data_IF_622671858614
#
_entry.id   IF_622671858614
#
_cell.length_a   1.000
_cell.length_b   1.000
_cell.length_c   1.000
_cell.angle_alpha   90.00
_cell.angle_beta   90.00
_cell.angle_gamma   90.00
#
_symmetry.space_group_name_H-M   'P 1'
#
loop_
_entity.id
_entity.type
_entity.pdbx_description
1 polymer ?
#
# COMPACT_ATOMS: atom_id res chain seq x y z
N UNK A 1 12.62 -17.61 -1.57
CA UNK A 1 12.85 -18.63 -2.09
C UNK A 1 14.27 -18.61 -2.59
N UNK A 2 14.40 -17.38 -3.58
CA UNK A 2 15.54 -17.01 -3.85
C UNK A 2 16.95 -16.86 -3.26
N UNK A 3 16.82 -15.68 -2.45
CA UNK A 3 17.53 -15.35 -1.35
C UNK A 3 18.46 -16.95 0.09
N UNK A 4 17.26 -17.36 -0.07
CA UNK A 4 17.42 -18.94 1.17
C UNK A 4 18.69 -19.84 -0.05
N UNK A 5 18.56 -19.68 -1.54
CA UNK A 5 19.33 -20.77 -2.49
C UNK A 5 20.80 -20.11 -2.37
N UNK A 6 20.56 -18.70 -2.99
CA UNK A 6 22.19 -18.07 -2.83
C UNK A 6 22.88 -18.61 -1.54
N UNK A 7 22.41 -18.67 -0.05
CA UNK A 7 23.13 -18.93 1.30
C UNK A 7 23.18 -20.55 1.16
N UNK A 8 23.12 -21.11 -0.08
CA UNK A 8 23.59 -22.61 -0.02
C UNK A 8 24.68 -22.94 -0.03
N UNK A 9 25.51 -22.18 -1.10
CA UNK A 9 27.14 -22.20 -1.78
C UNK A 9 27.87 -21.54 -1.15
N UNK A 10 28.65 -21.82 0.38
CA UNK A 10 29.48 -21.05 0.93
C UNK A 10 30.79 -22.13 0.24
N UNK A 11 31.24 -22.67 -0.27
CA UNK A 11 32.40 -23.33 -0.74
C UNK A 11 32.31 -23.44 -2.22
N UNK A 12 33.29 -22.91 -2.81
CA UNK A 12 33.61 -22.90 -4.55
C UNK A 12 35.28 -23.66 -4.52
N UNK A 13 35.27 -24.28 -4.99
CA UNK A 13 35.89 -25.15 -6.13
C UNK A 13 37.32 -24.70 -7.14
N UNK A 14 35.88 -23.55 -7.85
CA UNK A 14 36.65 -23.00 -8.77
C UNK A 14 35.98 -21.76 -9.25
N UNK A 15 36.70 -20.79 -10.23
CA UNK A 15 36.47 -19.64 -10.07
C UNK A 15 34.91 -19.44 -11.08
N UNK A 16 34.58 -20.66 -11.95
CA UNK A 16 33.25 -20.74 -12.44
C UNK A 16 32.23 -20.88 -11.56
N UNK A 17 32.46 -21.68 -10.35
CA UNK A 17 31.32 -21.70 -9.67
C UNK A 17 31.06 -20.61 -8.68
N UNK A 18 32.24 -19.93 -8.17
CA UNK A 18 32.06 -18.60 -7.74
C UNK A 18 31.40 -17.55 -8.60
N UNK A 19 32.28 -17.27 -9.59
CA UNK A 19 31.25 -16.71 -10.47
C UNK A 19 29.54 -17.29 -10.72
N UNK A 20 29.18 -17.81 -11.11
CA UNK A 20 27.61 -18.10 -11.39
C UNK A 20 27.23 -17.91 -9.95
N UNK A 21 27.69 -18.23 -9.27
CA UNK A 21 27.06 -17.94 -7.64
C UNK A 21 26.82 -16.53 -7.35
N UNK A 22 28.26 -15.44 -7.72
CA UNK A 22 28.16 -14.12 -7.78
C UNK A 22 26.91 -13.70 -8.24
N UNK A 23 26.65 -14.25 -9.57
CA UNK A 23 25.69 -13.58 -10.47
C UNK A 23 24.09 -14.07 -9.92
N UNK A 24 24.13 -15.71 -9.44
CA UNK A 24 22.61 -15.87 -9.04
C UNK A 24 22.26 -15.13 -8.08
N UNK A 25 23.11 -14.45 -7.28
CA UNK A 25 23.14 -14.45 -5.61
C UNK A 25 22.16 -12.73 -6.27
N UNK A 26 23.12 -12.23 -6.61
CA UNK A 26 22.58 -10.12 -6.90
C UNK A 26 21.51 -10.84 -7.92
N UNK A 27 21.74 -11.22 -8.86
CA UNK A 27 20.61 -11.08 -10.04
C UNK A 27 19.38 -11.61 -9.36
N UNK A 28 19.36 -12.59 -8.70
CA UNK A 28 17.70 -12.92 -7.80
C UNK A 28 17.59 -11.89 -6.77
N UNK A 29 18.46 -11.62 -6.23
CA UNK A 29 18.11 -10.15 -4.82
C UNK A 29 17.80 -9.04 -5.56
N UNK A 30 18.49 -8.90 -6.61
CA UNK A 30 18.06 -7.39 -7.53
C UNK A 30 16.70 -7.78 -8.18
N UNK A 31 16.31 -9.01 -8.39
CA UNK A 31 15.27 -9.12 -9.51
C UNK A 31 13.78 -9.07 -8.07
N UNK A 32 13.70 -9.40 -6.71
CA UNK A 32 13.20 -9.76 -5.34
C UNK A 32 13.04 -7.94 -5.45
N UNK A 33 14.22 -7.17 -4.98
CA UNK A 33 14.24 -5.65 -4.91
C UNK A 33 12.96 -4.82 -5.96
N UNK A 34 13.37 -5.00 -7.52
CA UNK A 34 12.94 -4.37 -8.83
C UNK A 34 11.68 -5.11 -8.08
N UNK A 35 10.78 -5.85 -8.02
CA UNK A 35 9.30 -6.25 -7.67
C UNK A 35 8.67 -5.74 -7.16
N UNK A 36 9.81 -5.60 -5.95
CA UNK A 36 9.00 -4.59 -4.52
C UNK A 36 9.01 -3.13 -4.57
N UNK A 37 9.95 -2.62 -5.41
CA UNK A 37 10.15 -1.14 -5.91
C UNK A 37 9.06 -0.97 -6.96
N UNK A 38 8.68 -2.01 -7.66
CA UNK A 38 7.42 -1.22 -8.43
C UNK A 38 6.30 -1.55 -7.80
N UNK A 39 6.04 -2.68 -6.76
CA UNK A 39 4.81 -2.48 -6.18
C UNK A 39 4.39 -1.41 -5.48
N UNK A 40 5.57 -1.19 -4.91
CA UNK A 40 5.53 0.34 -3.90
C UNK A 40 5.30 1.44 -4.66
N UNK A 41 6.27 1.55 -5.52
CA UNK A 41 6.21 2.99 -6.70
C UNK A 41 4.35 2.76 -7.40
N UNK A 42 4.10 1.91 -7.71
CA UNK A 42 2.52 1.76 -8.14
C UNK A 42 1.80 2.64 -6.96
N UNK A 43 1.75 1.97 -5.48
CA UNK A 43 1.05 2.16 -4.55
C UNK A 43 0.99 3.28 -4.16
N UNK A 44 2.12 3.87 -4.42
CA UNK A 44 3.19 5.13 -4.27
C UNK A 44 2.01 6.31 -5.35
N UNK A 45 2.15 5.97 -6.41
CA UNK A 45 1.54 7.13 -7.56
C UNK A 45 -0.23 7.12 -7.53
N UNK A 46 -0.68 6.01 -7.35
CA UNK A 46 -2.27 5.32 -6.94
C UNK A 46 -2.63 5.36 -5.58
N UNK A 47 -2.15 5.72 -4.83
CA UNK A 47 -2.46 6.13 -2.98
C UNK A 47 -3.14 7.37 -3.19
N UNK A 48 -4.45 7.53 -2.82
CA UNK A 48 -5.63 8.18 -2.84
C UNK A 48 -5.61 8.36 -1.37
N UNK A 49 -4.61 9.93 -0.75
CA UNK A 49 -4.89 10.40 0.40
C UNK A 49 -6.20 11.10 0.52
N UNK A 50 -6.91 10.17 2.00
CA UNK A 50 -8.46 10.98 1.72
C UNK A 50 -8.27 11.11 3.56
N UNK A 51 -8.37 11.94 4.04
CA UNK A 51 -8.50 12.20 5.57
C UNK A 51 -10.06 11.65 5.78
N UNK A 52 -9.84 10.35 6.31
CA UNK A 52 -10.72 9.78 6.94
C UNK A 52 -11.42 10.60 7.89
N UNK A 53 -12.79 11.36 8.00
CA UNK A 53 -13.20 11.94 8.99
C UNK A 53 -14.21 10.72 9.69
N UNK A 54 -14.27 10.31 10.69
CA UNK A 54 -14.88 9.12 11.15
C UNK A 54 -16.37 8.70 10.88
N UNK A 55 -16.97 10.01 10.38
CA UNK A 55 -18.61 9.65 9.82
C UNK A 55 -18.29 8.85 8.49
N UNK A 56 -17.32 9.02 7.54
CA UNK A 56 -17.51 7.99 6.02
C UNK A 56 -16.77 6.90 6.61
N UNK A 57 -16.65 5.82 7.73
CA UNK A 57 -15.72 4.73 7.77
C UNK A 57 -16.11 3.69 6.85
N UNK A 58 -17.12 3.76 5.99
CA UNK A 58 -18.08 2.94 5.43
C UNK A 58 -17.56 2.29 3.95
N UNK A 59 -16.75 3.98 3.36
CA UNK A 59 -16.49 3.54 1.72
C UNK A 59 -15.20 3.20 1.26
N UNK A 60 -14.57 3.04 2.05
CA UNK A 60 -12.88 2.77 1.42
C UNK A 60 -12.18 1.05 2.15
N UNK A 61 -13.11 -0.02 1.65
CA UNK A 61 -11.57 -0.85 1.42
C UNK A 61 -13.01 -1.58 0.09
N UNK A 62 -12.09 -1.18 -1.08
CA UNK A 62 -11.89 -2.00 -2.38
C UNK A 62 -11.34 -3.24 -1.69
N UNK A 63 -12.35 -4.44 -1.48
CA UNK A 63 -11.71 -5.91 -0.99
C UNK A 63 -11.19 -6.09 -2.37
N UNK A 64 -9.88 -6.28 -2.82
CA UNK A 64 -9.38 -7.12 -3.46
C UNK A 64 -10.23 -7.57 -4.65
N UNK A 65 -10.23 -7.66 -5.31
CA UNK A 65 -10.86 -8.30 -6.84
C UNK A 65 -10.52 -9.63 -6.05
N UNK A 66 -11.60 -10.16 -6.46
CA UNK A 66 -11.78 -12.08 -6.08
C UNK A 66 -12.07 -12.38 -7.03
N UNK A 67 -10.38 -12.89 -7.45
CA UNK A 67 -10.42 -13.71 -8.61
C UNK A 67 -11.25 -14.88 -8.88
N UNK A 68 -11.73 -15.22 -8.61
CA UNK A 68 -13.37 -16.55 -8.33
C UNK A 68 -14.21 -15.78 -9.90
N UNK A 69 -13.99 -14.65 -9.98
CA UNK A 69 -15.19 -13.67 -10.65
C UNK A 69 -14.66 -13.17 -12.33
N UNK A 70 -13.38 -13.89 -12.35
CA UNK A 70 -12.69 -13.72 -13.98
C UNK A 70 -12.96 -14.58 -15.35
N UNK A 71 -13.46 -16.21 -14.61
CA UNK A 71 -13.82 -17.30 -15.12
C UNK A 71 -15.39 -17.15 -15.94
N UNK A 72 -16.28 -16.03 -15.84
CA UNK A 72 -17.38 -16.00 -16.26
C UNK A 72 -17.43 -14.41 -17.03
N UNK A 73 -16.45 -13.88 -16.97
CA UNK A 73 -16.76 -12.65 -18.13
C UNK A 73 -16.04 -13.07 -19.59
N UNK A 74 -17.24 -13.38 -20.39
CA UNK A 74 -16.83 -13.55 -21.65
C UNK A 74 -18.02 -11.99 -22.36
N UNK A 75 -17.11 -11.27 -22.99
CA UNK A 75 -17.66 -9.84 -23.53
C UNK A 75 -18.59 -9.34 -22.98
N UNK A 76 -18.05 -7.99 -22.57
CA UNK A 76 -17.99 -6.90 -22.74
C UNK A 76 -17.90 -5.78 -21.43
N UNK A 77 -17.34 -5.23 -21.93
CA UNK A 77 -16.23 -4.34 -20.11
C UNK A 77 -17.19 -2.82 -20.39
N UNK A 78 -18.45 -2.77 -21.33
CA UNK A 78 -18.92 -1.87 -20.88
C UNK A 78 -19.59 -2.10 -19.80
N UNK A 79 -19.90 -3.14 -19.16
CA UNK A 79 -21.08 -3.77 -17.87
C UNK A 79 -20.22 -3.42 -16.16
N UNK A 80 -19.20 -3.52 -16.36
CA UNK A 80 -18.10 -2.93 -15.20
C UNK A 80 -18.38 -0.97 -14.63
N UNK A 81 -18.87 -0.58 -15.92
CA UNK A 81 -18.84 1.01 -15.11
C UNK A 81 -20.78 1.01 -14.68
N UNK A 82 -21.59 -0.10 -15.57
CA UNK A 82 -23.01 0.24 -14.81
C UNK A 82 -22.97 -0.43 -13.81
N UNK A 83 -22.19 -1.21 -13.07
CA UNK A 83 -22.27 -1.75 -11.72
C UNK A 83 -22.05 -0.74 -10.87
N UNK A 84 -20.81 -0.13 -10.96
CA UNK A 84 -20.56 1.23 -9.94
C UNK A 84 -21.74 2.28 -9.83
N UNK A 85 -22.26 1.79 -10.45
CA UNK A 85 -23.64 3.42 -10.89
C UNK A 85 -24.83 3.04 -10.12
N UNK A 86 -24.57 1.31 -10.21
CA UNK A 86 -26.28 0.49 -9.46
C UNK A 86 -25.98 0.87 -8.29
N UNK A 87 -24.94 0.60 -7.82
CA UNK A 87 -24.41 0.75 -5.96
C UNK A 87 -24.81 1.88 -5.62
N UNK A 88 -24.73 3.19 -6.19
CA UNK A 88 -25.14 4.25 -5.89
C UNK A 88 -26.73 4.86 -5.92
N UNK A 89 -27.15 4.28 -6.31
CA UNK A 89 -28.81 3.97 -6.44
C UNK A 89 -29.50 3.48 -5.63
N UNK A 90 -28.73 2.35 -4.83
CA UNK A 90 -29.58 1.59 -3.43
C UNK A 90 -29.45 1.96 -2.17
N UNK A 91 -28.47 2.75 -2.14
CA UNK A 91 -28.82 3.59 -0.68
C UNK A 91 -30.07 4.58 -0.63
N UNK A 92 -31.03 5.03 -1.31
CA UNK A 92 -31.94 5.27 -1.04
C UNK A 92 -33.19 4.61 -0.75
N UNK A 93 -32.77 3.34 -0.56
CA UNK A 93 -34.31 2.72 -0.31
C UNK A 93 -33.87 1.83 1.23
N UNK A 94 -32.98 2.45 2.16
CA UNK A 94 -33.34 1.99 3.63
C UNK A 94 -33.97 3.07 4.80
N UNK A 95 -35.00 3.08 4.47
CA UNK A 95 -35.80 3.63 4.86
C UNK A 95 -37.12 3.16 5.62
N UNK A 96 -36.86 2.20 6.20
CA UNK A 96 -38.19 1.79 6.89
C UNK A 96 -37.50 0.81 7.73
N UNK A 97 -36.75 0.57 9.01
CA UNK A 97 -36.65 -0.17 10.00
C UNK A 97 -36.75 0.12 11.40
N UNK A 98 -37.85 -0.03 11.84
CA UNK A 98 -38.08 0.23 13.82
C UNK A 98 -37.55 1.29 14.51
N UNK A 99 -38.55 2.04 14.90
CA UNK A 99 -38.52 2.88 15.96
C UNK A 99 -39.16 1.98 17.43
N UNK A 100 -38.40 1.75 17.65
CA UNK A 100 -38.94 1.15 19.36
C UNK A 100 -37.33 0.87 19.97
N UNK A 101 -37.22 1.59 21.32
CA UNK A 101 -36.14 1.54 22.36
C UNK A 101 -34.16 1.90 22.21
N UNK A 102 -34.57 2.88 22.39
CA UNK A 102 -33.43 3.76 23.40
C UNK A 102 -33.67 4.98 24.02
N UNK A 103 -34.07 5.24 24.78
CA UNK A 103 -34.01 6.46 25.73
C UNK A 103 -31.97 6.10 26.16
N UNK A 104 -31.82 7.39 26.39
CA UNK A 104 -30.59 7.39 27.36
C UNK A 104 -29.37 8.41 26.71
N UNK A 105 -29.17 9.52 27.39
CA UNK A 105 -27.68 10.37 27.57
C UNK A 105 -27.43 11.29 26.34
N UNK A 106 -28.38 12.33 25.95
CA UNK A 106 -27.16 13.44 25.26
C UNK A 106 -27.00 14.28 26.82
N UNK A 107 -25.31 14.17 26.75
CA UNK A 107 -24.93 15.12 27.84
C UNK A 107 -23.97 16.15 26.74
N UNK A 108 -23.81 17.23 26.49
CA UNK A 108 -23.36 18.26 26.46
C UNK A 108 -22.53 18.25 25.45
N UNK A 109 -22.31 18.89 24.25
CA UNK A 109 -21.09 19.76 23.38
C UNK A 109 -21.08 20.34 22.32
N UNK A 110 -20.84 21.71 22.86
CA UNK A 110 -20.48 22.89 21.64
C UNK A 110 -21.28 23.28 20.98
N UNK A 111 -21.85 24.67 21.67
CA UNK A 111 -22.57 25.96 20.24
C UNK A 111 -21.13 26.65 19.68
N UNK A 112 -20.42 26.57 19.24
CA UNK A 112 -19.33 27.35 18.76
C UNK A 112 -19.34 26.84 17.31
N UNK A 113 -19.56 25.97 16.80
CA UNK A 113 -19.69 25.31 15.28
C UNK A 113 -20.46 25.94 14.09
N UNK A 114 -21.54 26.27 14.97
CA UNK A 114 -22.95 26.88 14.32
C UNK A 114 -22.59 28.28 13.79
N UNK A 115 -21.68 28.93 14.78
CA UNK A 115 -21.62 30.25 14.18
C UNK A 115 -21.05 30.95 13.30
N UNK A 116 -19.76 30.14 12.62
CA UNK A 116 -18.97 29.93 11.62
C UNK A 116 -19.27 29.89 10.09
N UNK A 117 -20.80 28.91 10.06
CA UNK A 117 -21.03 28.44 9.03
C UNK A 117 -22.52 29.59 8.58
N UNK A 118 -22.84 30.32 9.11
CA UNK A 118 -23.87 31.45 8.97
C UNK A 118 -23.41 32.72 8.61
N UNK A 119 -22.13 33.13 9.23
CA UNK A 119 -21.48 34.02 8.16
C UNK A 119 -20.45 34.55 7.07
N UNK A 120 -20.44 32.99 6.82
CA UNK A 120 -20.01 32.36 5.40
C UNK A 120 -20.99 32.85 4.21
N UNK A 121 -22.41 32.62 4.52
CA UNK A 121 -23.59 32.44 3.41
C UNK A 121 -23.99 33.80 2.85
N UNK A 122 -23.37 34.81 4.74
CA UNK A 122 -24.28 36.42 4.71
C UNK A 122 -23.16 37.25 4.34
N UNK A 123 -21.59 36.93 3.73
CA UNK A 123 -20.99 37.22 3.05
C UNK A 123 -20.85 37.83 1.72
N UNK A 124 -21.20 36.50 1.10
CA UNK A 124 -21.43 35.93 -0.50
C UNK A 124 -22.94 36.77 -0.73
N UNK A 125 -23.93 36.91 0.22
CA UNK A 125 -24.95 37.54 -0.47
C UNK A 125 -24.85 39.48 -1.07
N UNK A 126 -23.50 40.22 0.24
CA UNK A 126 -23.18 41.31 0.10
C UNK A 126 -22.18 41.40 -1.09
N UNK A 127 -21.39 40.44 -1.34
CA UNK A 127 -20.00 40.70 -2.54
C UNK A 127 -20.95 40.37 -3.88
N UNK A 128 -22.27 39.97 -4.35
CA UNK A 128 -22.54 40.66 -5.30
C UNK A 128 -24.10 41.64 -5.25
N UNK A 129 -23.93 42.30 -4.84
CA UNK A 129 -24.54 43.79 -5.26
C UNK A 129 -24.14 44.79 -5.33
N UNK A 130 -22.59 44.99 -5.99
CA UNK A 130 -21.71 45.59 -6.52
C UNK A 130 -20.86 45.15 -8.06
N UNK A 131 -21.85 44.33 -8.79
CA UNK A 131 -21.47 44.18 -10.11
C UNK A 131 -23.06 44.91 -10.78
N UNK A 132 -23.11 46.17 -11.39
CA UNK A 132 -23.33 47.28 -12.30
C UNK A 132 -23.95 45.96 -13.31
N UNK A 133 -25.32 45.79 -13.38
CA UNK A 133 -26.20 45.17 -14.55
C UNK A 133 -27.37 45.03 -14.55
N UNK A 134 -28.53 45.57 -13.12
CA UNK A 134 -29.29 45.54 -12.52
C UNK A 134 -30.79 46.49 -13.04
N UNK A 135 -30.56 47.33 -14.12
CA UNK A 135 -31.18 48.16 -14.75
C UNK A 135 -32.67 47.52 -15.10
N UNK A 136 -32.56 45.86 -15.36
CA UNK A 136 -33.83 45.65 -16.65
C UNK A 136 -35.05 44.59 -15.76
N UNK A 137 -34.67 44.38 -14.24
CA UNK A 137 -35.78 43.58 -13.07
C UNK A 137 -36.95 44.29 -12.80
N UNK A 138 -36.31 45.47 -12.43
CA UNK A 138 -36.91 46.98 -11.79
C UNK A 138 -38.10 47.50 -12.31
N UNK A 139 -38.13 47.33 -13.75
CA UNK A 139 -39.31 47.91 -14.71
C UNK A 139 -40.68 47.58 -14.63
N UNK A 140 -40.55 45.90 -14.22
CA UNK A 140 -41.99 45.08 -14.61
C UNK A 140 -42.79 44.76 -13.24
N UNK A 141 -42.12 45.27 -11.91
CA UNK A 141 -43.12 44.83 -10.92
C UNK A 141 -43.37 46.54 -10.49
N UNK A 142 -42.95 47.60 -11.08
CA UNK A 142 -43.46 49.39 -10.62
C UNK A 142 -44.62 49.35 -11.26
N UNK A 143 -45.34 48.50 -12.39
CA UNK A 143 -46.40 48.96 -13.59
C UNK A 143 -47.65 48.53 -13.13
N UNK A 144 -47.79 47.32 -11.84
CA UNK A 144 -49.03 47.04 -11.32
C UNK A 144 -49.48 47.50 -9.90
N UNK A 145 -49.11 48.67 -9.68
CA UNK A 145 -49.39 49.60 -8.56
C UNK A 145 -49.71 51.02 -8.79
N UNK A 146 -49.87 51.22 -9.99
CA UNK A 146 -50.04 52.86 -10.50
C UNK A 146 -51.67 52.76 -11.35
N UNK A 147 -52.78 51.89 -11.05
CA UNK A 147 -54.13 52.35 -11.92
C UNK A 147 -55.09 52.05 -10.50
N UNK A 148 -54.96 52.24 -9.34
CA UNK A 148 -55.99 52.42 -8.55
C UNK A 148 -56.06 53.86 -7.95
N UNK A 149 -56.20 54.94 -8.72
CA UNK A 149 -56.52 56.24 -8.44
C UNK A 149 -57.50 57.02 -9.19
N UNK A 150 -58.63 56.64 -8.94
CA UNK A 150 -59.88 57.51 -9.11
C UNK A 150 -60.84 57.43 -8.08
N UNK A 151 -61.59 58.68 -7.56
CA UNK A 151 -62.58 59.07 -6.83
C UNK A 151 -62.74 58.24 -5.78
N UNK A 152 -62.79 59.61 -5.02
CA UNK A 152 -63.45 59.69 -3.57
C UNK A 152 -63.50 61.29 -3.40
N UNK A 153 -64.66 61.66 -3.72
CA UNK A 153 -64.82 63.44 -3.17
C UNK A 153 -66.32 62.96 -2.53
N UNK A 154 -66.38 63.67 -1.45
CA UNK A 154 -67.07 63.70 0.06
C UNK A 154 -68.77 63.58 -0.08
N UNK A 155 -69.10 62.94 1.23
CA UNK A 155 -70.26 62.84 1.33
C UNK A 155 -70.28 62.54 2.78
N UNK A 156 -70.51 62.47 3.83
CA UNK A 156 -71.62 62.67 5.20
C UNK A 156 -71.78 62.03 5.57
N UNK A 157 -71.15 61.98 7.27
CA UNK A 157 -71.70 61.58 8.50
C UNK A 157 -73.47 60.36 7.97
N UNK A 158 -73.15 59.30 8.33
CA UNK A 158 -74.26 58.55 9.67
C UNK A 158 -73.81 56.91 10.25
N UNK A 159 -73.86 57.11 11.90
CA UNK A 159 -73.45 55.81 12.44
C UNK A 159 -74.46 55.10 12.26
N UNK A 160 -74.01 53.81 11.48
CA UNK A 160 -74.78 52.38 11.99
C UNK A 160 -73.83 51.14 11.56
N UNK A 161 -73.81 51.06 13.07
CA UNK A 161 -73.02 49.27 13.14
C UNK A 161 -73.06 48.35 11.96
N UNK A 162 -72.13 47.86 11.35
CA UNK A 162 -72.62 46.35 11.02
C UNK A 162 -70.93 45.63 10.63
N UNK A 163 -70.87 44.60 11.74
CA UNK A 163 -69.70 43.94 12.48
C UNK A 163 -69.85 42.67 11.86
N UNK A 164 -70.08 42.44 10.37
CA UNK A 164 -70.22 40.84 9.96
C UNK A 164 -69.63 40.52 8.42
N UNK A 165 -68.35 41.57 8.33
CA UNK A 165 -68.08 41.72 6.98
C UNK A 165 -66.48 41.17 6.42
N UNK A 166 -65.99 41.48 8.18
CA UNK A 166 -64.37 41.46 8.25
C UNK A 166 -63.59 40.25 7.82
N UNK A 167 -64.02 39.14 7.88
CA UNK A 167 -63.55 37.14 8.00
C UNK A 167 -63.04 36.96 6.85
N UNK A 168 -64.12 37.92 5.34
CA UNK A 168 -63.58 37.06 4.42
C UNK A 168 -62.17 37.73 3.46
N UNK A 169 -62.27 38.69 4.01
CA UNK A 169 -60.95 39.48 3.20
C UNK A 169 -59.56 38.93 3.82
N UNK A 170 -59.97 38.54 5.00
CA UNK A 170 -58.66 37.85 6.07
C UNK A 170 -58.20 36.45 5.55
N UNK A 171 -58.78 35.31 4.87
CA UNK A 171 -58.41 34.32 4.28
C UNK A 171 -58.62 34.77 2.88
N UNK A 172 -58.69 35.60 2.44
CA UNK A 172 -58.03 35.12 0.61
C UNK A 172 -56.72 36.12 0.05
N UNK A 173 -56.28 36.51 1.72
CA UNK A 173 -54.56 37.19 1.67
C UNK A 173 -53.86 35.99 2.12
N UNK A 174 -54.42 35.18 2.87
CA UNK A 174 -53.65 33.91 3.46
C UNK A 174 -53.08 33.06 2.46
N UNK A 175 -54.05 32.66 1.42
CA UNK A 175 -54.21 31.51 0.18
C UNK A 175 -53.07 32.81 -0.91
N UNK A 176 -53.12 33.57 -0.78
CA UNK A 176 -52.67 34.18 -1.93
C UNK A 176 -50.58 34.12 -1.74
N UNK A 177 -50.06 34.68 -0.06
CA UNK A 177 -49.43 34.73 0.20
C UNK A 177 -48.41 32.88 0.31
N UNK A 178 -49.46 31.87 0.61
CA UNK A 178 -48.90 30.74 0.81
C UNK A 178 -48.83 30.10 -0.85
N UNK A 179 -49.38 30.43 -1.83
CA UNK A 179 -48.88 30.16 -3.33
C UNK A 179 -47.55 30.87 -3.79
N UNK A 180 -47.06 31.78 -3.07
CA UNK A 180 -45.96 32.94 -3.53
C UNK A 180 -45.26 31.96 -2.85
N UNK A 181 -45.52 32.24 -1.57
CA UNK A 181 -44.12 30.51 -0.77
C UNK A 181 -43.77 29.50 -1.58
N UNK A 182 -44.80 28.58 -1.86
CA UNK A 182 -45.03 27.50 -3.04
C UNK A 182 -44.29 27.83 -3.83
N UNK A 183 -44.27 28.98 -4.79
CA UNK A 183 -43.57 29.62 -5.99
C UNK A 183 -41.81 29.83 -6.01
N UNK A 184 -41.80 30.51 -4.94
CA UNK A 184 -40.17 31.22 -4.22
C UNK A 184 -39.66 29.64 -3.82
N UNK A 185 -40.16 28.63 -2.95
CA UNK A 185 -39.50 27.76 -2.41
C UNK A 185 -39.09 26.52 -4.00
N UNK A 186 -39.96 26.55 -4.94
CA UNK A 186 -39.65 25.74 -6.15
C UNK A 186 -38.61 26.22 -6.88
N UNK A 187 -38.97 27.58 -7.07
CA UNK A 187 -37.69 28.32 -8.10
C UNK A 187 -36.42 27.72 -6.98
N UNK A 188 -36.21 28.44 -5.62
CA UNK A 188 -34.95 27.93 -4.55
C UNK A 188 -34.59 26.52 -5.23
N UNK A 189 -35.76 25.57 -5.02
CA UNK A 189 -35.04 24.04 -5.35
C UNK A 189 -34.58 23.58 -6.57
N UNK A 190 -35.55 24.42 -7.37
CA UNK A 190 -34.56 24.46 -8.58
C UNK A 190 -33.13 24.33 -9.41
N UNK A 191 -33.32 25.94 -8.39
CA UNK A 191 -31.91 26.71 -8.97
C UNK A 191 -30.41 25.97 -7.71
N UNK A 192 -31.31 25.33 -7.01
CA UNK A 192 -29.94 24.60 -5.88
C UNK A 192 -29.98 23.21 -6.41
N UNK A 193 -30.37 22.76 -6.76
CA UNK A 193 -30.81 21.13 -7.36
C UNK A 193 -29.67 21.73 -8.90
N UNK A 194 -29.61 22.23 -10.03
CA UNK A 194 -29.37 22.68 -11.05
C UNK A 194 -27.59 23.45 -11.08
N UNK A 195 -27.59 24.01 -9.63
CA UNK A 195 -25.92 24.47 -9.34
C UNK A 195 -25.51 22.96 -8.26
N UNK A 196 -25.81 22.35 -7.77
CA UNK A 196 -25.72 21.31 -6.83
C UNK A 196 -25.02 19.77 -8.44
N UNK A 197 -25.97 19.76 -9.28
CA UNK A 197 -25.60 18.80 -10.44
C UNK A 197 -24.06 19.69 -11.39
N UNK A 198 -24.26 20.93 -11.31
CA UNK A 198 -23.00 21.58 -12.27
C UNK A 198 -21.62 21.09 -11.22
N UNK A 199 -21.69 21.09 -10.37
CA UNK A 199 -20.41 21.30 -9.28
C UNK A 199 -20.26 19.40 -9.31
N UNK A 200 -20.97 19.37 -9.04
CA UNK A 200 -21.09 17.64 -9.47
C UNK A 200 -20.33 17.09 -10.30
N UNK A 201 -20.77 17.60 -11.86
CA UNK A 201 -19.85 16.93 -13.16
C UNK A 201 -18.46 17.64 -12.53
N UNK A 202 -18.15 18.52 -12.58
CA UNK A 202 -16.74 19.16 -12.38
C UNK A 202 -16.06 18.60 -11.68
N UNK A 203 -15.95 18.31 -10.43
CA UNK A 203 -15.43 17.84 -9.36
C UNK A 203 -15.69 16.26 -10.04
N UNK A 204 -16.19 15.69 -10.43
CA UNK A 204 -15.85 14.33 -11.33
C UNK A 204 -15.14 14.02 -12.61
N UNK A 205 -15.44 15.42 -13.13
CA UNK A 205 -14.30 15.20 -14.29
C UNK A 205 -12.86 15.92 -13.93
N UNK A 206 -12.69 16.35 -12.73
CA UNK A 206 -11.17 16.71 -12.34
C UNK A 206 -10.84 15.63 -11.55
N UNK A 207 -11.47 14.63 -11.62
CA UNK A 207 -11.16 13.17 -10.78
C UNK A 207 -10.47 12.73 -11.75
N UNK A 208 -11.52 12.22 -12.93
CA UNK A 208 -11.32 11.61 -13.66
C UNK A 208 -9.90 11.82 -14.26
N UNK A 209 -9.53 13.18 -14.59
CA UNK A 209 -8.50 13.98 -15.53
C UNK A 209 -7.11 13.18 -14.05
N UNK A 210 -7.27 13.65 -12.90
CA UNK A 210 -6.08 13.55 -11.95
C UNK A 210 -5.52 11.93 -11.92
N UNK A 211 -6.67 10.51 -12.41
CA UNK A 211 -6.65 9.46 -12.22
C UNK A 211 -5.86 9.01 -13.21
N UNK A 212 -6.12 9.49 -14.56
CA UNK A 212 -6.14 9.34 -16.24
C UNK A 212 -4.34 9.63 -15.79
N UNK A 213 -4.08 10.96 -15.38
CA UNK A 213 -2.70 11.11 -14.86
C UNK A 213 -1.80 9.93 -14.25
N UNK A 214 -2.37 9.82 -13.16
CA UNK A 214 -1.32 8.91 -12.29
C UNK A 214 -1.49 7.79 -12.81
N UNK A 215 -2.06 7.07 -13.77
CA UNK A 215 -2.86 5.61 -14.52
C UNK A 215 -0.65 5.93 -15.11
N UNK A 216 -1.30 7.00 -16.38
CA UNK A 216 -0.18 7.51 -17.24
C UNK A 216 1.44 6.82 -16.28
N UNK A 217 1.60 7.97 -15.40
CA UNK A 217 2.94 7.99 -14.64
C UNK A 217 3.33 6.73 -14.19
N UNK A 218 2.48 6.18 -13.77
CA UNK A 218 2.62 4.74 -13.33
C UNK A 218 3.05 3.29 -14.13
N UNK A 219 2.62 3.84 -15.93
CA UNK A 219 2.51 2.58 -16.65
C UNK A 219 4.37 3.13 -16.95
N UNK A 220 4.73 4.74 -17.12
CA UNK A 220 5.95 5.27 -17.50
C UNK A 220 7.50 4.87 -16.53
N UNK A 221 6.56 4.61 -15.27
CA UNK A 221 7.80 4.04 -14.70
C UNK A 221 7.79 2.28 -14.59
N UNK A 222 6.87 1.81 -15.19
CA UNK A 222 6.71 0.52 -15.50
C UNK A 222 7.79 0.31 -16.70
N UNK A 223 7.78 1.30 -17.64
CA UNK A 223 8.23 0.96 -18.90
C UNK A 223 9.49 1.55 -18.28
N UNK A 224 10.14 2.38 -17.38
CA UNK A 224 11.52 2.79 -17.27
C UNK A 224 12.43 1.50 -16.47
N UNK A 225 11.78 1.14 -15.53
CA UNK A 225 12.12 -0.16 -14.68
C UNK A 225 12.42 -1.56 -15.62
N UNK A 226 11.16 -1.79 -16.75
CA UNK A 226 11.83 -2.78 -17.89
C UNK A 226 13.17 -2.60 -18.34
N UNK A 227 13.47 -1.68 -18.82
CA UNK A 227 14.52 -0.84 -19.52
C UNK A 227 15.76 -1.14 -18.32
N UNK A 228 15.52 -0.72 -17.24
CA UNK A 228 16.69 -1.22 -16.37
C UNK A 228 17.29 -1.99 -16.21
N UNK A 229 16.35 -2.78 -15.77
CA UNK A 229 16.62 -3.95 -15.20
C UNK A 229 17.65 -4.63 -16.20
N UNK A 230 16.81 -5.40 -17.59
CA UNK A 230 18.08 -5.86 -17.81
C UNK A 230 19.34 -5.50 -18.55
N UNK A 231 19.68 -4.33 -18.54
CA UNK A 231 20.65 -3.31 -18.65
C UNK A 231 21.73 -3.87 -17.62
N UNK A 232 21.09 -3.83 -16.30
CA UNK A 232 22.13 -4.40 -15.23
C UNK A 232 22.51 -5.46 -15.13
N UNK A 233 21.35 -6.39 -15.36
CA UNK A 233 22.03 -8.02 -15.59
C UNK A 233 23.10 -7.69 -16.55
N UNK A 234 22.95 -7.17 -17.84
CA UNK A 234 24.61 -7.01 -18.50
C UNK A 234 25.53 -6.68 -18.13
N UNK A 235 25.25 -5.25 -17.50
CA UNK A 235 26.34 -5.11 -16.67
C UNK A 235 27.45 -5.83 -15.96
N UNK A 236 26.53 -6.49 -14.94
CA UNK A 236 27.01 -7.57 -14.34
C UNK A 236 27.75 -8.76 -14.75
N UNK A 237 26.87 -9.32 -16.34
CA UNK A 237 27.40 -10.04 -17.02
C UNK A 237 29.10 -9.65 -17.66
N UNK A 238 28.82 -8.47 -18.11
CA UNK A 238 30.33 -7.50 -18.69
C UNK A 238 31.23 -7.73 -17.21
N UNK A 239 30.83 -7.08 -16.31
CA UNK A 239 32.07 -7.16 -15.05
C UNK A 239 32.30 -8.26 -14.71
N UNK A 240 31.61 -9.76 -15.02
CA UNK A 240 31.80 -10.98 -14.33
C UNK A 240 33.07 -11.63 -14.99
N UNK A 241 32.54 -11.15 -16.91
CA UNK A 241 33.29 -11.63 -17.94
C UNK A 241 35.60 -10.79 -18.06
N UNK A 242 35.17 -9.34 -17.78
CA UNK A 242 36.20 -8.57 -17.33
C UNK A 242 37.17 -9.29 -16.32
N UNK A 243 36.43 -9.22 -15.17
CA UNK A 243 37.17 -10.06 -14.18
C UNK A 243 37.44 -10.99 -14.61
N UNK A 244 37.08 -12.02 -15.43
CA UNK A 244 37.52 -13.63 -15.82
C UNK A 244 39.04 -13.62 -16.90
N UNK A 245 38.88 -12.26 -17.10
CA UNK A 245 39.50 -12.39 -18.38
C UNK A 245 41.00 -11.67 -17.21
N UNK A 246 40.82 -10.58 -17.08
CA UNK A 246 42.06 -10.30 -15.69
C UNK A 246 42.73 -10.80 -14.76
N UNK A 247 42.05 -12.10 -14.23
CA UNK A 247 42.42 -13.34 -13.58
C UNK A 247 43.33 -14.45 -14.55
N UNK A 248 42.78 -14.00 -15.82
CA UNK A 248 44.17 -15.02 -16.55
C UNK A 248 45.41 -14.73 -16.77
N UNK A 249 45.71 -13.71 -16.49
CA UNK A 249 47.25 -12.70 -15.88
C UNK A 249 47.22 -13.06 -14.19
N UNK A 250 46.58 -13.43 -13.32
CA UNK A 250 47.34 -13.40 -12.24
C UNK A 250 47.84 -14.82 -11.42
N UNK A 251 48.33 -15.49 -11.04
CA UNK A 251 48.99 -16.56 -10.91
C UNK A 251 48.51 -16.64 -9.70
N UNK A 252 47.72 -18.11 -9.08
CA UNK A 252 46.87 -18.83 -8.44
C UNK A 252 46.54 -17.90 -7.35
N UNK A 253 44.93 -17.56 -7.58
CA UNK A 253 44.19 -17.11 -5.94
C UNK A 253 43.92 -18.87 -5.11
N UNK A 254 45.11 -19.87 -4.82
CA UNK A 254 45.12 -20.89 -4.12
C UNK A 254 45.57 -20.22 -2.60
N UNK A 255 44.82 -20.40 -1.86
CA UNK A 255 44.87 -20.33 -0.32
C UNK A 255 45.41 -21.65 0.40
N UNK A 256 46.21 -22.19 0.91
CA UNK A 256 46.42 -23.61 2.17
C UNK A 256 46.06 -22.86 3.11
N UNK A 257 44.56 -24.01 3.54
CA UNK A 257 43.79 -23.82 5.00
C UNK A 257 45.07 -24.62 5.86
N UNK A 258 44.99 -24.18 7.03
CA UNK A 258 45.96 -25.04 8.61
C UNK A 258 45.23 -26.29 8.07
N UNK A 259 44.66 -26.75 7.84
CA UNK A 259 44.58 -28.78 7.53
C UNK A 259 45.39 -28.66 6.10
N UNK A 260 45.92 -28.25 5.76
CA UNK A 260 46.43 -28.71 4.37
C UNK A 260 45.62 -28.87 3.31
N UNK A 261 44.54 -28.68 3.22
CA UNK A 261 43.56 -28.30 2.06
C UNK A 261 43.25 -27.15 1.33
N UNK A 262 43.31 -26.83 0.26
CA UNK A 262 43.60 -25.63 -0.68
C UNK A 262 42.28 -25.61 -0.86
N UNK A 263 42.09 -23.87 -0.76
CA UNK A 263 40.79 -23.12 -1.38
C UNK A 263 40.78 -22.40 -1.89
N UNK A 264 40.17 -22.12 -2.82
CA UNK A 264 40.22 -20.99 -3.84
C UNK A 264 39.31 -19.41 -3.45
N UNK A 265 40.39 -18.97 -3.02
CA UNK A 265 40.06 -17.18 -2.85
C UNK A 265 39.17 -16.56 -3.83
N UNK A 266 38.08 -16.58 -3.80
CA UNK A 266 37.22 -15.84 -4.68
C UNK A 266 37.71 -14.10 -5.00
N UNK A 267 38.10 -14.01 -5.90
CA UNK A 267 38.64 -12.46 -6.35
C UNK A 267 37.62 -11.40 -5.97
N UNK A 268 35.98 -11.93 -6.44
CA UNK A 268 34.77 -11.24 -6.63
C UNK A 268 34.48 -10.82 -5.24
N UNK A 269 35.00 -11.41 -4.32
CA UNK A 269 34.45 -11.18 -2.92
C UNK A 269 34.56 -9.21 -2.86
N UNK A 270 35.20 -8.22 -2.91
CA UNK A 270 35.62 -7.07 -2.67
C UNK A 270 34.42 -6.35 -3.74
N UNK A 271 33.69 -7.01 -5.48
CA UNK A 271 33.15 -6.66 -5.94
C UNK A 271 31.82 -7.02 -5.00
N UNK A 272 31.47 -8.28 -4.36
CA UNK A 272 30.31 -8.77 -3.72
C UNK A 272 30.11 -7.47 -2.60
N UNK A 273 31.06 -6.47 -2.30
CA UNK A 273 30.98 -5.67 -1.21
C UNK A 273 30.53 -4.40 -1.35
N UNK A 274 30.59 -4.01 -2.89
CA UNK A 274 29.69 -2.72 -3.58
C UNK A 274 28.51 -3.59 -4.03
N UNK A 275 28.30 -4.52 -4.35
CA UNK A 275 26.75 -4.80 -4.51
C UNK A 275 26.11 -4.80 -3.71
N UNK A 276 26.97 -5.59 -2.63
CA UNK A 276 25.78 -5.63 -0.98
C UNK A 276 25.19 -3.89 -0.65
N UNK A 277 26.14 -2.92 -0.99
CA UNK A 277 25.71 -1.78 -0.72
C UNK A 277 24.67 -0.78 -1.91
N UNK A 278 24.63 -1.42 -2.99
CA UNK A 278 24.19 -0.90 -4.25
C UNK A 278 22.75 -1.58 -3.45
N UNK A 279 22.70 -2.86 -3.63
CA UNK A 279 21.58 -3.42 -2.89
C UNK A 279 20.40 -2.52 -1.61
N UNK A 280 21.77 -2.35 -0.63
CA UNK A 280 21.33 -1.92 0.30
C UNK A 280 20.12 -0.25 0.38
N UNK A 281 21.30 0.54 -0.86
CA UNK A 281 20.74 1.94 -1.67
C UNK A 281 19.14 1.43 -1.66
N UNK A 282 19.20 0.22 -2.74
CA UNK A 282 17.86 0.63 -3.58
C UNK A 282 16.75 0.13 -2.33
N UNK A 283 17.10 -0.60 -1.26
CA UNK A 283 16.49 -0.98 -0.09
C UNK A 283 15.84 0.14 0.58
N UNK A 284 16.75 1.16 0.61
CA UNK A 284 16.60 2.51 1.19
C UNK A 284 15.78 3.61 0.40
N UNK A 285 15.83 3.56 -0.96
CA UNK A 285 14.48 4.31 -1.37
C UNK A 285 13.45 4.00 -1.53
N UNK A 286 13.32 2.36 -1.57
CA UNK A 286 12.21 1.52 -1.37
C UNK A 286 11.37 2.10 -0.33
N UNK A 287 12.33 2.22 0.94
CA UNK A 287 11.62 2.58 2.05
C UNK A 287 11.09 3.53 2.26
N UNK A 288 11.85 5.00 1.23
CA UNK A 288 11.51 6.12 1.83
C UNK A 288 9.96 5.70 1.31
N UNK A 289 9.99 5.91 -0.11
CA UNK A 289 8.43 5.57 -0.78
C UNK A 289 7.64 4.79 0.29
N UNK A 290 8.16 3.11 0.39
CA UNK A 290 7.27 2.69 1.52
C UNK A 290 6.64 3.32 2.27
N UNK A 291 7.38 4.07 3.53
CA UNK A 291 6.61 5.10 3.77
C UNK A 291 5.70 5.82 4.07
N UNK A 292 5.53 6.54 2.97
CA UNK A 292 4.34 7.55 2.05
C UNK A 292 3.20 6.12 2.09
N UNK A 293 3.39 5.23 1.15
CA UNK A 293 2.45 4.26 0.88
C UNK A 293 1.63 4.04 2.11
N UNK A 294 2.23 3.51 3.31
CA UNK A 294 1.82 2.95 4.52
C UNK A 294 0.65 4.07 5.16
N UNK A 295 0.54 5.11 4.79
CA UNK A 295 -0.13 6.31 4.78
C UNK A 295 -1.27 6.33 3.95
N UNK A 296 -1.39 6.34 2.93
CA UNK A 296 -2.52 5.84 1.93
C UNK A 296 -3.16 4.84 2.47
N UNK A 297 -4.78 5.71 2.48
CA UNK A 297 -5.73 4.88 2.76
C UNK A 297 -6.08 3.57 2.36
N UNK A 298 -6.12 3.70 0.96
CA UNK A 298 -6.74 2.82 -0.25
C UNK A 298 -5.81 2.29 -1.03
N UNK A 299 -4.74 1.44 -0.36
CA UNK A 299 -3.64 0.69 -0.79
C UNK A 299 -3.61 -0.76 -0.36
N UNK A 300 -3.19 -1.87 -0.93
CA UNK A 300 -2.78 -2.87 -1.25
C UNK A 300 -2.47 -3.71 0.05
N UNK A 301 -3.19 -4.33 0.52
CA UNK A 301 -2.30 -4.85 1.40
C UNK A 301 -1.04 -5.31 1.88
N UNK A 302 -0.78 -6.57 0.63
CA UNK A 302 0.35 -6.96 0.27
C UNK A 302 1.74 -5.82 0.06
N UNK A 303 1.57 -4.42 -0.07
CA UNK A 303 2.49 -3.36 -0.19
C UNK A 303 2.96 -3.02 0.84
N UNK A 304 2.04 -2.56 1.88
CA UNK A 304 2.25 -2.81 3.45
C UNK A 304 2.98 -3.68 3.82
N UNK A 305 2.61 -5.24 3.81
CA UNK A 305 3.70 -6.26 4.38
C UNK A 305 4.69 -6.39 3.77
N UNK A 306 4.98 -5.90 2.65
CA UNK A 306 6.67 -5.82 1.79
C UNK A 306 7.10 -4.44 2.31
N UNK A 307 6.98 -3.38 2.89
CA UNK A 307 7.29 -2.12 3.41
C UNK A 307 7.54 -2.61 4.84
N UNK A 308 6.95 -3.38 5.47
CA UNK A 308 7.42 -3.75 7.16
C UNK A 308 8.10 -4.92 6.64
N UNK A 309 8.67 -5.99 5.98
CA UNK A 309 9.26 -7.22 5.93
C UNK A 309 10.60 -6.20 5.39
N UNK A 310 10.41 -4.73 4.67
CA UNK A 310 11.66 -4.16 3.98
C UNK A 310 12.38 -3.81 5.63
N UNK A 311 11.55 -3.12 6.07
CA UNK A 311 12.10 -2.66 7.60
C UNK A 311 12.72 -3.52 8.34
N UNK A 312 12.01 -5.06 8.80
CA UNK A 312 12.41 -6.02 9.32
C UNK A 312 13.71 -6.12 8.55
N UNK A 313 13.78 -6.80 7.50
CA UNK A 313 15.07 -6.84 7.10
C UNK A 313 16.12 -6.31 6.97
N UNK A 314 16.01 -4.76 7.16
CA UNK A 314 17.20 -4.01 7.39
C UNK A 314 17.27 -4.02 8.90
N UNK A 315 16.53 -3.79 10.18
CA UNK A 315 16.80 -3.98 11.55
C UNK A 315 17.51 -5.37 12.09
N UNK A 316 17.45 -6.29 11.33
CA UNK A 316 17.61 -7.88 11.42
C UNK A 316 18.56 -8.16 10.68
N UNK A 317 18.93 -8.06 9.07
CA UNK A 317 19.81 -8.15 8.52
C UNK A 317 21.12 -8.65 8.99
N UNK A 318 21.59 -7.33 9.11
CA UNK A 318 23.41 -7.37 9.82
C UNK A 318 23.01 -7.99 11.39
N UNK A 319 22.45 -8.50 12.11
CA UNK A 319 22.14 -9.42 13.09
C UNK A 319 22.26 -11.12 12.41
N UNK A 320 21.79 -11.09 11.37
CA UNK A 320 21.72 -12.95 10.55
C UNK A 320 23.29 -12.65 10.70
N UNK A 321 24.18 -11.91 10.29
CA UNK A 321 25.39 -12.16 9.40
C UNK A 321 26.56 -12.08 10.79
N UNK A 322 26.46 -11.53 12.11
CA UNK A 322 27.50 -11.32 13.35
C UNK A 322 27.38 -12.95 13.59
N UNK A 323 26.12 -13.87 13.51
CA UNK A 323 25.72 -14.55 14.42
C UNK A 323 25.96 -15.77 13.90
N UNK A 324 27.31 -16.23 12.67
CA UNK A 324 27.50 -17.51 12.56
C UNK A 324 28.80 -18.44 13.54
N UNK A 325 29.13 -17.51 14.75
CA UNK A 325 29.64 -18.56 15.58
C UNK A 325 29.07 -19.48 15.99
N UNK A 326 29.37 -20.74 15.55
CA UNK A 326 28.95 -21.89 15.90
C UNK A 326 28.91 -22.50 17.29
N UNK A 327 30.38 -21.91 18.30
CA UNK A 327 30.35 -22.62 19.68
C UNK A 327 28.79 -21.48 20.40
N UNK A 328 28.35 -20.55 19.89
CA UNK A 328 27.07 -20.06 20.41
C UNK A 328 25.93 -20.95 20.36
N UNK A 329 26.07 -21.92 19.10
CA UNK A 329 24.57 -22.43 19.10
C UNK A 329 24.97 -24.18 19.50
N UNK A 330 25.96 -24.83 20.00
CA UNK A 330 25.95 -26.38 19.83
C UNK A 330 26.75 -26.07 21.26
N UNK A 331 25.92 -26.17 22.08
CA UNK A 331 26.44 -26.97 23.29
C UNK A 331 26.63 -28.32 23.98
N UNK A 332 27.39 -28.45 22.62
CA UNK A 332 28.36 -29.69 23.34
C UNK A 332 28.90 -29.85 24.32
N UNK A 333 29.15 -30.91 25.25
CA UNK A 333 29.20 -31.26 26.76
C UNK A 333 30.11 -32.41 26.19
N UNK A 334 31.51 -32.47 26.43
CA UNK A 334 32.00 -33.42 26.49
C UNK A 334 32.78 -33.63 27.97
N UNK A 335 32.51 -35.02 28.57
CA UNK A 335 33.01 -35.87 29.65
C UNK A 335 33.94 -36.51 29.64
N UNK A 336 35.19 -36.94 30.52
CA UNK A 336 36.00 -37.63 30.39
C UNK A 336 35.26 -39.48 30.40
N UNK A 337 36.16 -40.37 30.36
CA UNK A 337 35.58 -41.70 30.52
C UNK A 337 35.43 -41.93 32.17
N UNK A 338 34.41 -42.34 32.56
CA UNK A 338 34.32 -42.89 33.36
C UNK A 338 35.80 -43.98 34.34
N UNK A 339 35.92 -44.11 35.24
CA UNK A 339 37.45 -44.59 35.56
C UNK A 339 36.59 -45.96 36.15
N UNK A 340 35.62 -46.05 36.74
CA UNK A 340 35.00 -47.05 37.05
C UNK A 340 34.22 -48.14 35.87
N UNK A 341 33.90 -47.70 35.39
CA UNK A 341 33.40 -47.99 34.01
C UNK A 341 33.64 -48.51 32.27
N UNK A 342 34.63 -47.53 32.46
CA UNK A 342 35.29 -47.46 31.19
C UNK A 342 33.99 -47.13 29.54
N UNK A 343 33.62 -46.17 30.70
CA UNK A 343 32.13 -45.78 29.59
C UNK A 343 32.03 -44.24 29.97
N UNK A 344 31.80 -43.70 28.46
CA UNK A 344 31.27 -42.29 28.25
C UNK A 344 29.85 -41.90 29.05
N UNK A 345 28.91 -43.17 28.99
CA UNK A 345 27.76 -42.99 29.60
C UNK A 345 27.56 -43.86 30.45
N UNK A 346 27.67 -43.02 31.73
CA UNK A 346 26.92 -44.30 33.47
C UNK A 346 26.38 -43.03 33.50
N UNK A 347 25.66 -43.49 34.91
CA UNK A 347 25.02 -42.67 35.53
C UNK A 347 26.50 -42.01 36.89
N UNK A 348 27.60 -42.25 36.64
CA UNK A 348 28.43 -41.57 37.56
C UNK A 348 28.29 -39.92 37.60
N UNK A 349 29.00 -39.49 38.52
CA UNK A 349 29.08 -37.84 37.86
C UNK A 349 30.70 -37.53 37.21
N UNK A 350 30.43 -37.01 35.72
CA UNK A 350 31.59 -37.14 35.16
C UNK A 350 31.81 -36.14 35.08
N UNK A 351 33.71 -35.40 34.88
CA UNK A 351 33.91 -34.61 34.71
C UNK A 351 33.80 -34.40 33.37
N UNK A 352 33.87 -32.56 33.56
CA UNK A 352 33.93 -32.34 32.06
C UNK A 352 35.24 -31.63 31.61
N UNK A 353 35.60 -31.77 30.09
CA UNK A 353 36.27 -31.68 29.73
C UNK A 353 36.77 -30.12 28.48
N UNK A 354 37.36 -29.62 28.76
CA UNK A 354 37.87 -28.35 28.11
C UNK A 354 38.63 -28.78 26.61
N UNK A 355 38.27 -29.78 25.94
CA UNK A 355 39.07 -30.21 24.76
C UNK A 355 38.49 -29.17 23.92
N UNK A 356 39.11 -29.13 23.10
CA UNK A 356 38.30 -28.53 21.67
C UNK A 356 37.38 -28.76 21.19
N UNK A 357 36.33 -28.23 20.88
CA UNK A 357 34.95 -28.81 20.48
C UNK A 357 35.06 -28.68 18.93
N UNK A 358 36.01 -27.60 18.53
CA UNK A 358 35.60 -27.22 16.91
C UNK A 358 35.86 -28.17 15.72
N UNK A 359 36.15 -29.53 16.47
CA UNK A 359 36.52 -30.39 15.09
C UNK A 359 35.40 -30.82 14.91
N UNK A 360 34.44 -31.38 16.00
CA UNK A 360 33.30 -31.58 16.61
C UNK A 360 32.12 -31.67 15.90
N UNK A 361 31.91 -29.63 16.47
CA UNK A 361 31.07 -28.91 16.00
C UNK A 361 31.22 -28.76 14.83
N UNK A 362 32.17 -28.27 13.62
CA UNK A 362 32.69 -28.87 12.12
C UNK A 362 31.90 -30.16 11.60
N UNK A 363 32.23 -31.39 12.38
CA UNK A 363 31.97 -32.48 11.84
C UNK A 363 30.16 -32.42 11.82
N UNK A 364 29.55 -31.87 12.69
CA UNK A 364 28.03 -31.79 12.85
C UNK A 364 27.13 -30.95 11.85
N UNK A 365 28.31 -29.85 11.75
CA UNK A 365 27.71 -29.00 10.70
C UNK A 365 28.29 -29.46 9.27
N UNK A 366 29.02 -30.03 9.13
CA UNK A 366 29.00 -30.52 7.35
C UNK A 366 27.87 -31.72 7.57
N UNK A 367 27.54 -32.82 8.22
CA UNK A 367 26.20 -33.87 8.41
C UNK A 367 25.27 -33.43 8.43
N UNK A 368 24.91 -31.96 8.94
CA UNK A 368 23.45 -31.16 8.35
C UNK A 368 23.52 -30.72 7.18
N UNK A 369 24.62 -29.58 6.80
CA UNK A 369 24.54 -29.60 5.61
C UNK A 369 24.40 -30.48 4.51
N UNK A 370 24.84 -32.26 4.32
CA UNK A 370 24.91 -33.07 3.85
C UNK A 370 23.39 -33.58 4.22
N UNK A 371 22.87 -33.54 5.20
CA UNK A 371 21.14 -34.10 5.26
C UNK A 371 20.48 -33.05 4.59
N UNK A 372 21.02 -31.71 4.92
CA UNK A 372 19.86 -30.33 4.16
C UNK A 372 20.19 -30.65 2.64
N UNK A 373 21.47 -30.77 2.23
CA UNK A 373 21.60 -30.73 0.86
C UNK A 373 20.46 -31.92 -0.29
N UNK A 374 19.42 -31.30 -0.84
CA UNK A 374 18.69 -32.17 -1.66
C UNK A 374 19.32 -32.24 -3.04
N UNK A 375 19.64 -31.64 -3.31
CA UNK A 375 20.55 -31.45 -4.94
C UNK A 375 21.79 -31.63 -4.80
N UNK A 376 22.53 -32.66 -6.00
CA UNK A 376 24.28 -32.96 -6.20
C UNK A 376 24.51 -32.37 -8.32
N UNK A 377 25.02 -31.89 -7.83
CA UNK A 377 25.71 -31.59 -9.25
C UNK A 377 27.14 -32.60 -9.59
N UNK A 378 26.58 -33.67 -10.13
CA UNK A 378 28.25 -34.19 -10.82
C UNK A 378 28.27 -34.11 -12.05
N UNK A 379 29.32 -34.13 -12.60
CA UNK A 379 29.39 -33.87 -14.31
C UNK A 379 28.39 -33.40 -15.12
N UNK A 380 28.15 -31.78 -15.04
CA UNK A 380 27.33 -31.01 -15.43
C UNK A 380 25.72 -31.95 -14.88
N UNK A 381 25.45 -32.77 -14.61
CA UNK A 381 23.86 -33.40 -14.34
C UNK A 381 23.75 -33.21 -13.15
N UNK A 382 22.20 -32.65 -12.90
CA UNK A 382 21.67 -32.28 -11.28
C UNK A 382 20.71 -33.63 -11.26
N UNK A 383 21.77 -34.11 -9.94
CA UNK A 383 20.58 -35.57 -9.35
C UNK A 383 19.85 -35.16 -8.08
N UNK A 384 18.67 -35.35 -7.60
CA UNK A 384 18.04 -35.53 -6.68
C UNK A 384 18.72 -36.50 -5.81
N UNK A 385 19.40 -36.54 -4.92
CA UNK A 385 19.66 -37.49 -3.58
C UNK A 385 18.62 -37.48 -2.53
N UNK A 386 18.15 -38.66 -2.80
CA UNK A 386 16.81 -38.89 -1.78
C UNK A 386 17.40 -39.33 -0.62
N UNK A 387 16.27 -40.05 0.34
CA UNK A 387 16.92 -40.21 2.01
C UNK A 387 17.82 -41.53 1.89
N UNK A 388 17.25 -41.93 0.87
CA UNK A 388 17.94 -43.85 1.15
C UNK A 388 19.39 -43.65 0.14
N UNK A 389 19.41 -43.04 -0.74
CA UNK A 389 21.10 -42.49 -1.34
C UNK A 389 22.17 -41.75 -0.33
N UNK A 390 21.26 -40.64 0.31
CA UNK A 390 22.42 -40.53 1.78
C UNK A 390 22.84 -41.71 2.72
N UNK A 391 21.96 -42.10 3.06
CA UNK A 391 22.45 -43.04 3.98
C UNK A 391 23.06 -44.41 3.40
N UNK A 392 23.04 -44.77 2.13
CA UNK A 392 24.06 -45.76 1.68
C UNK A 392 25.41 -44.53 1.37
N UNK A 393 25.95 -43.75 1.39
CA UNK A 393 26.94 -42.56 2.03
C UNK A 393 27.65 -42.81 2.91
N UNK A 394 26.93 -42.47 4.47
CA UNK A 394 27.58 -42.64 5.60
C UNK A 394 28.02 -43.74 5.97
N UNK A 395 27.21 -45.25 5.68
CA UNK A 395 27.36 -46.52 5.90
C UNK A 395 28.69 -47.11 5.10
N UNK A 396 29.74 -46.44 4.30
CA UNK A 396 30.71 -46.59 3.59
C UNK A 396 32.23 -45.41 4.31
#
# INVERSE_FOLDING_TARGET
MLFFISELFLTYISYLECSIYFLIKHIGILLAFVIYYIYISVGYELGIFGEITENNKKICMVSSFSMNSIDSIGSDISDIYDIYYSLENSTSSISSLDKNSSEVIIKMKNENEISSSKSLIINEFNSRKNSTDSDNFNYKIKRNISQEKINSKNGSKSDVSNSIGYESFRNKNKEIVERQRNLLSNIINKNLTKNVNNTKKDIKNKNKKTIHKNIRKAHSLFIEIAFFYPFFILITIILTIIYSYMKKNMEENTIQGKNGQWFYKCSLETSDMAYNSLELMILIFTLIKGKYVVRCNCVYKCTRYITYSTIIGIVFGPTVNVRNDANKYFKIKKYKKCLLHNSLSCGCPLEETDENLEPLIKKYILFYKFCTTNINIKHGKIRYLSIKSKLNIVKK
#
